data_IF_752421168963
#
_entry.id   IF_752421168963
#
_cell.length_a   1.000
_cell.length_b   1.000
_cell.length_c   1.000
_cell.angle_alpha   90.00
_cell.angle_beta   90.00
_cell.angle_gamma   90.00
#
_symmetry.space_group_name_H-M   'P 1'
#
loop_
_entity.id
_entity.type
_entity.pdbx_description
1 polymer ?
#
# COMPACT_ATOMS: atom_id res chain seq x y z
N UNK A 1 -4.43 4.95 15.32
CA UNK A 1 -5.48 4.59 14.22
C UNK A 1 -5.06 3.07 14.07
N UNK A 2 -6.24 2.53 13.63
CA UNK A 2 -6.24 1.19 13.23
C UNK A 2 -6.36 1.21 11.29
N UNK A 3 -5.38 0.20 10.92
CA UNK A 3 -6.01 -0.07 9.40
C UNK A 3 -5.06 -1.59 9.59
N UNK A 4 -4.82 -1.81 8.32
CA UNK A 4 -4.72 -3.63 8.15
C UNK A 4 -2.83 -3.11 6.93
N UNK A 5 -2.41 -3.99 7.08
CA UNK A 5 -1.20 -4.13 6.43
C UNK A 5 -1.27 -5.62 5.03
N UNK A 6 -1.15 -5.46 4.39
CA UNK A 6 -1.13 -6.37 3.13
C UNK A 6 0.08 -6.98 2.61
N UNK A 7 0.53 -7.89 2.85
CA UNK A 7 1.24 -9.02 2.24
C UNK A 7 1.12 -9.35 0.99
N UNK A 8 1.74 -8.72 -0.21
CA UNK A 8 1.79 -8.61 -1.52
C UNK A 8 2.83 -9.58 -2.27
N UNK A 9 2.90 -10.57 -2.96
CA UNK A 9 3.47 -11.42 -3.30
C UNK A 9 3.25 -11.28 -5.13
N UNK A 10 4.85 -12.01 -5.91
CA UNK A 10 4.85 -12.64 -7.35
C UNK A 10 4.33 -13.93 -7.40
N UNK A 11 5.12 -14.46 -5.88
CA UNK A 11 4.48 -15.97 -5.56
C UNK A 11 3.44 -16.31 -4.82
N UNK A 12 2.92 -17.69 -5.31
CA UNK A 12 2.22 -17.94 -4.08
C UNK A 12 2.99 -18.09 -3.07
N UNK A 13 2.11 -17.49 -1.54
CA UNK A 13 2.76 -17.93 0.05
C UNK A 13 2.29 -18.70 0.60
N UNK A 14 2.46 -20.05 1.25
CA UNK A 14 1.37 -20.97 1.82
C UNK A 14 0.99 -20.11 3.12
N UNK A 15 0.33 -20.31 3.74
CA UNK A 15 -0.41 -19.94 5.38
C UNK A 15 1.14 -20.18 6.36
N UNK A 16 1.98 -21.13 6.58
CA UNK A 16 2.81 -20.68 7.78
C UNK A 16 3.47 -20.13 7.05
N UNK A 17 4.13 -19.32 5.34
CA UNK A 17 4.65 -18.23 5.62
C UNK A 17 3.73 -16.68 5.12
N UNK A 18 2.61 -16.34 5.63
CA UNK A 18 1.72 -15.56 5.88
C UNK A 18 2.85 -14.14 6.90
N UNK A 19 2.54 -13.04 6.29
CA UNK A 19 2.64 -12.04 7.42
C UNK A 19 1.69 -11.91 8.42
N UNK A 20 2.12 -12.11 9.97
CA UNK A 20 1.52 -12.67 10.95
C UNK A 20 1.94 -11.03 11.56
N UNK A 21 1.15 -11.56 13.11
CA UNK A 21 1.77 -10.11 14.45
C UNK A 21 3.27 -10.02 14.57
N UNK A 22 3.93 -11.31 14.55
CA UNK A 22 5.52 -11.71 15.08
C UNK A 22 6.30 -10.82 13.92
N UNK A 23 5.67 -10.67 12.77
CA UNK A 23 6.77 -10.73 11.33
C UNK A 23 7.39 -8.98 11.38
N UNK A 24 6.65 -8.12 11.66
CA UNK A 24 6.73 -6.68 11.74
C UNK A 24 7.51 -6.33 13.32
N UNK A 25 8.34 -5.38 13.33
CA UNK A 25 9.17 -4.76 14.41
C UNK A 25 7.58 -3.44 15.08
N UNK A 26 7.65 -4.07 16.46
CA UNK A 26 6.44 -3.50 16.79
C UNK A 26 6.56 -3.10 18.72
N UNK A 27 5.72 -2.44 19.28
CA UNK A 27 6.14 -2.35 20.81
C UNK A 27 6.78 -0.54 20.54
N UNK A 28 6.98 -0.11 22.17
CA UNK A 28 7.86 0.78 22.27
C UNK A 28 9.00 1.27 21.72
N UNK A 29 9.95 0.29 20.67
CA UNK A 29 10.86 0.58 19.71
C UNK A 29 10.36 0.21 18.80
N UNK A 30 9.38 0.06 18.44
CA UNK A 30 8.69 -0.49 16.78
C UNK A 30 8.48 0.69 16.65
N UNK A 31 8.23 0.41 15.08
CA UNK A 31 7.45 1.60 13.85
C UNK A 31 5.63 1.34 14.30
N UNK A 32 5.32 0.10 14.74
CA UNK A 32 3.68 -0.20 15.30
C UNK A 32 3.78 -0.21 16.43
N UNK A 33 3.27 0.65 17.20
CA UNK A 33 2.69 0.28 18.50
C UNK A 33 1.99 -1.17 18.78
N UNK A 34 1.52 -1.99 17.78
CA UNK A 34 1.13 -3.38 17.82
C UNK A 34 0.68 -3.76 16.74
N UNK A 35 0.70 -5.07 16.18
CA UNK A 35 0.19 -5.78 15.26
C UNK A 35 -0.44 -7.02 15.83
N UNK A 36 -1.45 -7.31 15.13
CA UNK A 36 -2.68 -8.57 15.58
C UNK A 36 -2.88 -9.24 14.41
N UNK A 37 -2.99 -10.30 14.24
CA UNK A 37 -4.09 -11.22 13.50
C UNK A 37 -5.71 -10.86 13.08
N UNK A 38 -5.78 -10.54 11.84
CA UNK A 38 -7.62 -10.77 11.59
C UNK A 38 -8.07 -11.92 11.13
N UNK A 39 -9.35 -12.42 11.25
CA UNK A 39 -10.03 -13.53 10.72
C UNK A 39 -10.38 -13.39 9.04
N UNK A 40 -10.55 -14.63 8.71
CA UNK A 40 -10.64 -15.10 7.17
C UNK A 40 -11.83 -14.47 6.54
N UNK A 41 -12.92 -13.91 7.64
CA UNK A 41 -13.97 -12.67 6.67
C UNK A 41 -13.54 -11.60 6.77
N UNK A 42 -12.87 -11.06 8.17
CA UNK A 42 -12.36 -9.66 7.83
C UNK A 42 -11.00 -9.69 6.98
N UNK A 43 -10.31 -10.37 6.32
CA UNK A 43 -8.98 -10.84 5.61
C UNK A 43 -10.14 -10.51 4.11
N UNK A 44 -11.14 -11.53 4.02
CA UNK A 44 -11.56 -11.65 2.43
C UNK A 44 -12.44 -10.28 2.24
N UNK A 45 -12.99 -9.49 3.11
CA UNK A 45 -13.60 -7.81 3.36
C UNK A 45 -12.38 -7.23 3.06
N UNK A 46 -11.47 -6.97 3.64
CA UNK A 46 -10.21 -5.97 3.25
C UNK A 46 -9.62 -6.32 2.20
N UNK A 47 -9.57 -7.48 1.44
CA UNK A 47 -9.13 -7.45 0.18
C UNK A 47 -9.65 -7.13 -1.02
N UNK A 48 -11.12 -7.37 -0.53
CA UNK A 48 -11.89 -7.06 -1.60
C UNK A 48 -12.49 -5.72 -1.65
N UNK A 49 -11.73 -4.85 -0.60
CA UNK A 49 -12.42 -3.48 -0.34
C UNK A 49 -10.94 -2.61 -0.90
N UNK A 50 -9.76 -3.36 -0.96
CA UNK A 50 -8.20 -3.09 -1.60
C UNK A 50 -8.67 -2.73 -3.16
N UNK A 51 -8.80 -3.82 -3.62
CA UNK A 51 -8.50 -4.66 -4.90
C UNK A 51 -9.63 -3.66 -5.43
N UNK A 52 -11.23 -3.17 -4.99
CA UNK A 52 -12.41 -2.66 -5.86
C UNK A 52 -12.09 -1.18 -5.31
N UNK A 53 -12.03 -0.93 -4.42
CA UNK A 53 -12.24 0.63 -3.84
C UNK A 53 -10.80 1.24 -3.22
N UNK A 54 -9.61 0.94 -3.03
CA UNK A 54 -8.29 1.71 -3.07
C UNK A 54 -7.62 1.44 -4.35
N UNK A 55 -7.33 0.24 -4.80
CA UNK A 55 -6.29 0.69 -6.07
C UNK A 55 -6.69 1.41 -7.23
N UNK A 56 -6.38 1.84 -8.09
CA UNK A 56 -6.61 2.76 -9.20
C UNK A 56 -7.03 1.46 -9.99
N UNK A 57 -8.32 2.64 -10.61
CA UNK A 57 -9.50 1.84 -11.07
C UNK A 57 -9.26 1.31 -12.51
N UNK A 58 -9.52 -0.32 -12.78
CA UNK A 58 -9.28 -0.60 -13.48
C UNK A 58 -7.84 -1.16 -14.13
N UNK A 59 -6.92 -0.78 -12.98
CA UNK A 59 -5.83 -1.49 -13.10
C UNK A 59 -5.69 -2.78 -12.82
N UNK A 60 -6.65 -3.47 -11.67
CA UNK A 60 -6.50 -4.64 -11.01
C UNK A 60 -7.76 -5.40 -10.94
N UNK A 61 -7.83 -6.91 -10.95
CA UNK A 61 -9.59 -7.20 -10.38
C UNK A 61 -8.77 -8.52 -9.43
N UNK A 62 -9.97 -8.92 -9.46
CA UNK A 62 -9.49 -10.13 -7.96
C UNK A 62 -10.31 -10.91 -9.05
N UNK A 63 -9.37 -11.85 -9.00
CA UNK A 63 -9.47 -13.63 -9.61
C UNK A 63 -9.96 -14.73 -8.86
N UNK A 64 -9.38 -14.61 -8.01
CA UNK A 64 -10.25 -15.56 -6.56
C UNK A 64 -10.12 -14.89 -5.12
N UNK A 65 -10.19 -15.39 -4.10
CA UNK A 65 -10.20 -14.82 -2.96
C UNK A 65 -8.98 -14.32 -2.40
N UNK A 66 -7.80 -14.14 -2.90
CA UNK A 66 -6.16 -14.06 -2.52
C UNK A 66 -5.79 -13.25 -3.63
N UNK A 67 -5.99 -13.33 -4.87
CA UNK A 67 -5.19 -12.98 -6.30
C UNK A 67 -5.76 -12.23 -7.14
N UNK A 68 -4.86 -11.34 -7.30
CA UNK A 68 -5.36 -10.01 -8.29
C UNK A 68 -4.48 -10.20 -9.62
N UNK A 69 -4.69 -9.73 -10.62
CA UNK A 69 -4.43 -9.63 -11.96
C UNK A 69 -4.39 -7.97 -12.05
N UNK A 70 -3.21 -8.10 -12.52
CA UNK A 70 -2.39 -6.41 -13.12
C UNK A 70 -2.91 -6.33 -14.63
N UNK A 71 -4.16 -5.65 -14.88
CA UNK A 71 -4.39 -5.39 -16.78
C UNK A 71 -4.02 -4.30 -17.12
N UNK A 72 -2.61 -3.72 -17.01
CA UNK A 72 -2.38 -1.96 -17.12
C UNK A 72 -2.79 -1.36 -16.38
N UNK A 73 -2.16 -0.13 -17.19
CA UNK A 73 -2.40 1.32 -16.83
C UNK A 73 -1.63 1.85 -16.27
N UNK A 74 -0.27 1.50 -15.85
CA UNK A 74 0.64 2.12 -15.10
C UNK A 74 1.26 3.45 -15.97
N UNK A 75 0.93 3.42 -17.01
CA UNK A 75 1.47 4.83 -18.26
C UNK A 75 0.67 5.85 -17.34
N UNK A 76 -0.55 5.63 -17.75
CA UNK A 76 -2.03 6.77 -17.22
C UNK A 76 -1.19 7.11 -15.82
N UNK A 77 -1.57 6.03 -15.25
CA UNK A 77 -1.01 6.50 -13.58
C UNK A 77 0.22 7.75 -13.36
N UNK A 78 1.62 7.17 -13.88
CA UNK A 78 2.32 7.49 -13.63
C UNK A 78 1.98 8.94 -14.26
N UNK A 79 1.58 9.37 -15.80
CA UNK A 79 1.15 10.74 -16.29
C UNK A 79 0.15 11.64 -15.34
N UNK A 80 -0.34 10.60 -14.56
CA UNK A 80 -1.43 11.31 -13.45
C UNK A 80 -0.86 12.05 -12.76
N UNK A 81 -0.04 10.65 -11.94
CA UNK A 81 0.48 11.26 -10.58
C UNK A 81 1.24 12.53 -10.27
N UNK A 82 2.71 12.67 -12.08
CA UNK A 82 3.46 13.77 -12.24
C UNK A 82 2.35 14.70 -12.13
N UNK A 83 1.61 15.10 -12.78
CA UNK A 83 0.18 16.19 -12.84
C UNK A 83 -0.25 17.00 -11.15
N UNK A 84 -0.51 15.92 -10.83
CA UNK A 84 -0.79 16.21 -9.65
C UNK A 84 0.34 16.29 -8.34
N UNK A 85 1.51 16.11 -8.50
CA UNK A 85 2.69 16.44 -7.94
C UNK A 85 2.75 17.92 -8.64
N UNK A 86 2.77 18.37 -9.55
CA UNK A 86 3.48 19.34 -10.33
C UNK A 86 2.07 20.46 -9.57
N UNK A 87 0.83 20.01 -9.75
CA UNK A 87 -0.22 20.68 -9.07
C UNK A 87 -0.31 21.19 -7.77
N UNK A 88 0.22 20.17 -6.84
CA UNK A 88 0.68 20.69 -4.88
C UNK A 88 1.57 21.49 -5.16
N UNK A 89 2.46 20.96 -6.02
CA UNK A 89 3.85 22.01 -5.69
C UNK A 89 3.68 23.47 -6.30
N UNK A 90 2.56 24.02 -7.26
CA UNK A 90 2.65 25.07 -7.34
C UNK A 90 1.40 25.80 -6.60
N UNK A 91 0.88 25.07 -5.60
CA UNK A 91 0.57 25.59 -4.07
C UNK A 91 1.57 26.48 -2.69
N UNK A 92 2.96 25.82 -3.22
CA UNK A 92 3.58 26.12 -2.29
C UNK A 92 4.65 27.44 -2.42
N UNK A 93 4.47 28.52 -2.17
CA UNK A 93 4.61 29.68 -2.13
C UNK A 93 5.63 30.36 -0.61
N UNK A 94 6.34 31.47 -0.57
CA UNK A 94 6.94 32.01 0.45
C UNK A 94 6.12 32.05 1.45
N UNK A 95 5.20 32.24 1.20
CA UNK A 95 4.02 32.57 2.57
C UNK A 95 3.42 31.63 3.15
N UNK A 96 3.54 30.46 2.12
CA UNK A 96 3.31 29.38 2.64
C UNK A 96 3.60 28.01 2.74
N UNK A 97 5.09 28.45 3.00
CA UNK A 97 5.95 27.26 2.89
C UNK A 97 6.55 27.10 4.31
N UNK A 98 6.15 27.59 5.39
CA UNK A 98 6.53 27.75 6.84
C UNK A 98 4.84 26.97 7.45
N UNK A 99 4.17 26.87 6.61
CA UNK A 99 3.02 26.51 7.59
C UNK A 99 2.99 24.84 7.88
N UNK A 100 2.57 24.70 9.11
CA UNK A 100 3.19 22.75 9.62
C UNK A 100 2.23 21.78 9.08
N UNK A 101 0.81 22.53 8.68
CA UNK A 101 -0.05 21.30 7.72
C UNK A 101 0.08 21.84 6.35
N UNK A 102 0.60 22.83 5.88
CA UNK A 102 0.48 23.80 4.71
C UNK A 102 0.66 22.38 3.75
N UNK A 103 1.00 23.38 2.37
CA UNK A 103 1.42 22.87 1.00
C UNK A 103 2.44 21.73 1.04
N UNK A 104 3.58 21.98 1.86
CA UNK A 104 4.68 20.57 1.49
C UNK A 104 4.60 19.81 2.65
N UNK A 105 3.59 20.09 3.90
CA UNK A 105 3.21 18.59 4.27
C UNK A 105 2.19 17.80 3.52
N UNK A 106 1.42 18.56 2.79
CA UNK A 106 0.51 18.04 2.15
C UNK A 106 1.22 17.23 0.48
N UNK A 107 2.35 17.66 0.22
CA UNK A 107 3.04 16.97 -0.94
C UNK A 107 3.81 16.16 -0.23
N UNK A 108 4.79 15.91 0.99
CA UNK A 108 5.29 15.27 1.56
C UNK A 108 4.90 13.65 1.30
N UNK A 109 3.17 14.04 2.49
CA UNK A 109 2.57 12.75 2.67
C UNK A 109 1.70 12.62 1.07
N UNK A 110 1.38 13.24 0.15
CA UNK A 110 1.07 12.52 -1.48
C UNK A 110 2.09 11.96 -1.93
N UNK A 111 3.48 12.26 -1.84
CA UNK A 111 4.48 11.28 -2.71
C UNK A 111 4.33 10.10 -1.56
N UNK A 112 4.69 10.07 -0.73
CA UNK A 112 4.72 8.59 0.10
C UNK A 112 3.77 7.67 0.04
N UNK A 113 2.13 8.69 -0.23
CA UNK A 113 0.99 7.78 -0.31
C UNK A 113 0.06 8.46 -1.45
N UNK A 114 0.25 7.93 -2.59
CA UNK A 114 -0.47 8.35 -3.38
C UNK A 114 -1.78 8.17 -3.30
N UNK A 115 -2.18 7.26 -3.06
CA UNK A 115 -3.94 6.15 -3.22
C UNK A 115 -4.75 7.24 -1.69
N UNK A 116 -3.95 7.66 -0.60
CA UNK A 116 -4.24 8.55 0.28
C UNK A 116 -5.42 7.65 1.76
N UNK A 117 -4.49 6.27 1.55
CA UNK A 117 -4.58 5.15 2.18
C UNK A 117 -3.93 5.36 3.61
N UNK A 118 -4.85 4.65 4.41
CA UNK A 118 -4.65 4.08 5.46
C UNK A 118 -4.03 2.57 5.50
N UNK A 119 -3.65 1.78 4.30
CA UNK A 119 -2.98 0.64 4.26
C UNK A 119 -1.82 0.60 4.16
N UNK A 120 -0.98 -0.41 4.59
CA UNK A 120 0.29 -0.34 4.17
C UNK A 120 0.28 -1.52 3.39
N UNK A 121 1.82 -1.90 2.72
CA UNK A 121 2.04 -2.94 2.19
C UNK A 121 2.97 -3.64 2.55
N UNK A 122 3.17 -4.88 2.59
CA UNK A 122 4.22 -5.96 3.21
C UNK A 122 5.07 -6.33 1.31
N UNK A 123 5.64 -5.96 1.29
CA UNK A 123 6.24 -6.43 -0.24
C UNK A 123 7.40 -7.00 -1.02
N UNK A 124 8.19 -7.76 0.58
CA UNK A 124 9.12 -8.16 0.41
C UNK A 124 8.82 -9.91 0.20
N UNK A 125 9.27 -10.28 -0.64
CA UNK A 125 8.72 -11.84 -0.97
C UNK A 125 10.03 -12.89 0.00
N UNK A 126 11.50 -12.13 0.77
CA UNK A 126 12.47 -12.94 1.19
C UNK A 126 12.22 -12.65 2.67
N UNK A 127 11.15 -12.05 2.97
CA UNK A 127 10.93 -12.18 4.80
C UNK A 127 12.43 -11.30 6.02
N UNK A 128 13.19 -10.62 5.08
CA UNK A 128 13.61 -9.98 5.44
C UNK A 128 13.23 -8.28 6.38
N UNK A 129 12.33 -7.68 5.83
CA UNK A 129 11.55 -6.68 5.91
C UNK A 129 11.18 -6.69 7.15
N UNK A 130 11.19 -5.77 8.33
CA UNK A 130 10.89 -5.44 9.45
C UNK A 130 9.86 -4.31 9.64
N UNK A 131 9.31 -3.99 8.64
CA UNK A 131 8.37 -2.73 8.32
C UNK A 131 7.50 -2.91 7.30
N UNK A 132 6.05 -2.22 7.31
CA UNK A 132 5.48 -1.99 5.79
C UNK A 132 5.75 -0.42 5.06
N UNK A 133 5.42 -0.59 4.19
CA UNK A 133 5.60 0.40 2.96
C UNK A 133 3.86 1.01 2.94
N UNK A 134 4.18 1.80 2.30
CA UNK A 134 3.07 3.01 1.93
C UNK A 134 2.53 2.81 0.20
N UNK A 135 1.62 3.58 -0.22
CA UNK A 135 1.37 2.81 -1.63
C UNK A 135 2.13 3.43 -1.99
N UNK A 136 2.83 4.08 -2.20
CA UNK A 136 4.07 5.01 -3.46
C UNK A 136 4.77 3.25 -3.96
N UNK A 137 5.33 2.87 -2.60
CA UNK A 137 6.59 1.85 -3.30
C UNK A 137 5.81 0.39 -4.07
N UNK A 138 4.29 0.14 -3.68
CA UNK A 138 3.96 -0.84 -4.19
C UNK A 138 3.49 -0.22 -5.77
N UNK A 139 2.86 0.93 -6.07
CA UNK A 139 2.56 1.23 -7.26
C UNK A 139 4.30 1.83 -7.76
N UNK A 140 4.99 1.76 -7.32
CA UNK A 140 6.51 2.48 -8.42
C UNK A 140 6.90 0.91 -8.80
N UNK A 141 6.35 -0.48 -7.85
CA UNK A 141 7.07 -1.83 -8.25
C UNK A 141 5.85 -2.41 -9.51
N UNK A 142 4.56 -2.02 -9.40
CA UNK A 142 3.97 -2.23 -10.72
C UNK A 142 3.85 -1.50 -11.72
N UNK A 143 4.69 -1.05 -11.71
CA UNK A 143 5.30 0.12 -13.13
C UNK A 143 6.06 -0.72 -13.69
N UNK A 144 6.25 -1.58 -13.06
CA UNK A 144 7.79 -2.60 -13.67
C UNK A 144 6.77 -4.12 -14.14
N UNK A 145 5.86 -4.28 -14.14
CA UNK A 145 4.72 -5.19 -14.34
C UNK A 145 3.83 -5.07 -16.09
N UNK A 146 4.18 -6.66 -16.60
CA UNK A 146 3.76 -6.57 -17.34
C UNK A 146 2.07 -6.83 -17.35
N UNK A 147 1.23 -6.27 -18.37
CA UNK A 147 -0.42 -6.32 -17.80
C UNK A 147 -0.15 -7.91 -18.09
N UNK A 148 -1.32 -8.77 -17.55
CA UNK A 148 -1.57 -9.99 -16.95
C UNK A 148 -1.00 -10.48 -15.85
N UNK A 149 0.54 -9.98 -15.41
CA UNK A 149 1.26 -10.12 -14.04
C UNK A 149 -0.49 -10.44 -12.88
N UNK A 150 0.60 -11.79 -12.16
CA UNK A 150 -0.84 -12.27 -11.30
C UNK A 150 0.23 -11.79 -10.04
N UNK A 151 -0.22 -11.12 -9.11
CA UNK A 151 0.11 -11.36 -7.42
C UNK A 151 -0.93 -12.07 -6.19
N UNK A 152 -0.39 -12.07 -5.70
CA UNK A 152 -1.11 -13.07 -4.41
C UNK A 152 -0.76 -12.00 -3.44
N UNK A 153 -2.16 -12.17 -2.56
CA UNK A 153 -2.55 -11.62 -1.22
C UNK A 153 -2.32 -12.90 -0.46
N UNK A 154 -1.23 -12.70 0.51
CA UNK A 154 -0.73 -13.71 1.77
C UNK A 154 -1.87 -12.80 3.10
N UNK A 155 -0.61 -12.94 3.80
CA UNK A 155 -1.34 -12.04 4.94
C UNK A 155 -1.80 -10.60 5.31
N UNK A 156 -2.41 -10.76 5.75
CA UNK A 156 -3.14 -9.19 6.42
C UNK A 156 -3.32 -9.47 7.68
N UNK A 157 -2.71 -8.44 8.41
CA UNK A 157 -2.88 -7.72 9.78
C UNK A 157 -3.50 -6.85 9.83
N UNK A 158 -4.07 -6.64 11.24
CA UNK A 158 -4.48 -5.48 11.45
C UNK A 158 -3.48 -4.75 12.50
N UNK A 159 -3.04 -3.17 12.21
CA UNK A 159 -2.06 -2.66 12.71
C UNK A 159 -2.33 -1.51 13.12
N UNK A 160 -1.86 -0.69 14.89
CA UNK A 160 -1.86 0.55 15.03
C UNK A 160 -1.01 1.54 15.14
N UNK A 161 -1.11 2.73 15.46
CA UNK A 161 0.49 3.81 15.43
C UNK A 161 0.07 4.60 16.67
#
# INVERSE_FOLDING_TARGET
MHSKIFQITRTRVDKDNYLNEDTLSQGDDGFFDYCTEIDDEERKFHIDNLVNNILPKGMFELISDDTMRYNGGAEQWREDFVTDIRRRAEAITPDSVQDWIGPVYQLEKFLKNPLDTAYWFYLNEERWQSYAEQSYEFLRQVCEFEPGTILYIGGVIDYHF
#
